data_IF_893509888348
#
_entry.id   IF_893509888348
#
_cell.length_a   1.000
_cell.length_b   1.000
_cell.length_c   1.000
_cell.angle_alpha   90.00
_cell.angle_beta   90.00
_cell.angle_gamma   90.00
#
_symmetry.space_group_name_H-M   'P 1'
#
loop_
_entity.id
_entity.type
_entity.pdbx_description
1 polymer ?
#
# COMPACT_ATOMS: atom_id res chain seq x y z
N UNK A 1 13.47 38.54 -38.43
CA UNK A 1 12.83 39.61 -38.06
C UNK A 1 13.20 40.52 -36.61
N UNK A 2 13.78 41.98 -36.89
CA UNK A 2 14.78 42.62 -36.04
C UNK A 2 14.26 43.83 -35.69
N UNK A 3 14.63 43.87 -34.04
CA UNK A 3 13.62 44.58 -33.29
C UNK A 3 14.12 44.94 -31.90
N UNK A 4 14.25 46.21 -31.36
CA UNK A 4 15.03 46.53 -30.14
C UNK A 4 14.32 47.31 -29.28
N UNK A 5 12.94 47.03 -29.43
CA UNK A 5 11.73 47.23 -28.64
C UNK A 5 10.76 46.64 -28.76
N UNK A 6 10.67 45.08 -29.37
CA UNK A 6 9.61 44.42 -29.49
C UNK A 6 9.63 43.68 -27.72
N UNK A 7 9.05 43.78 -27.52
CA UNK A 7 8.58 43.11 -25.67
C UNK A 7 7.56 41.68 -26.33
N UNK A 8 6.77 41.62 -26.49
CA UNK A 8 5.51 40.55 -26.68
C UNK A 8 5.62 40.37 -28.15
N UNK A 9 5.89 39.02 -28.50
CA UNK A 9 5.89 38.31 -30.07
C UNK A 9 4.39 37.08 -29.92
N UNK A 10 3.34 37.04 -30.02
CA UNK A 10 2.26 36.19 -30.54
C UNK A 10 2.46 35.11 -31.64
N UNK A 11 2.96 34.43 -31.72
CA UNK A 11 2.37 33.47 -33.09
C UNK A 11 2.08 32.29 -33.11
N UNK A 12 0.71 32.34 -31.92
CA UNK A 12 -0.40 31.10 -31.59
C UNK A 12 -1.11 31.03 -33.00
N UNK A 13 -1.85 29.76 -33.11
CA UNK A 13 -2.16 28.99 -34.09
C UNK A 13 -1.78 29.21 -35.34
N UNK A 14 -0.32 29.15 -35.71
CA UNK A 14 0.25 29.00 -36.73
C UNK A 14 0.59 27.45 -36.87
N UNK A 15 1.38 27.19 -38.03
CA UNK A 15 1.89 26.02 -38.32
C UNK A 15 3.34 25.66 -38.68
N UNK A 16 4.25 26.42 -37.77
CA UNK A 16 5.60 26.56 -37.33
C UNK A 16 5.86 25.52 -36.26
N UNK A 17 6.83 24.72 -37.06
CA UNK A 17 7.11 22.96 -36.79
C UNK A 17 8.81 23.32 -36.39
N UNK A 18 9.29 24.22 -36.44
CA UNK A 18 10.68 24.79 -35.82
C UNK A 18 10.99 25.69 -35.92
N UNK A 19 11.94 26.16 -35.03
CA UNK A 19 12.99 27.14 -34.67
C UNK A 19 14.05 26.64 -34.34
N UNK A 20 15.27 27.95 -34.25
CA UNK A 20 16.87 27.84 -33.90
C UNK A 20 17.12 28.61 -33.08
N UNK A 21 18.49 28.95 -33.11
CA UNK A 21 19.61 29.90 -32.36
C UNK A 21 18.90 31.00 -32.88
N UNK A 22 18.78 31.18 -34.47
CA UNK A 22 18.91 32.53 -35.12
C UNK A 22 17.14 33.39 -35.46
N UNK A 23 16.17 32.13 -34.94
CA UNK A 23 15.05 32.93 -34.99
C UNK A 23 14.42 34.14 -34.19
N UNK A 24 14.92 33.94 -32.76
CA UNK A 24 14.54 35.29 -31.77
C UNK A 24 15.57 35.78 -31.97
N UNK A 25 17.09 35.67 -32.49
CA UNK A 25 18.06 35.75 -31.87
C UNK A 25 18.35 37.82 -31.94
N UNK A 26 17.61 38.54 -33.29
CA UNK A 26 17.53 39.83 -33.51
C UNK A 26 16.31 40.53 -32.32
N UNK A 27 16.05 40.04 -31.49
CA UNK A 27 14.81 40.73 -30.37
C UNK A 27 15.02 40.99 -29.08
N UNK A 28 16.46 41.45 -28.55
CA UNK A 28 17.15 41.96 -27.53
C UNK A 28 15.88 41.86 -26.09
N UNK A 29 15.27 42.58 -26.69
CA UNK A 29 14.10 42.81 -25.90
C UNK A 29 12.75 41.78 -25.51
N UNK A 30 13.19 41.18 -25.87
CA UNK A 30 12.16 40.18 -25.83
C UNK A 30 11.49 39.62 -24.30
N UNK A 31 10.37 39.85 -23.59
CA UNK A 31 9.76 39.53 -22.74
C UNK A 31 8.71 38.00 -22.68
N UNK A 32 8.44 38.34 -23.45
CA UNK A 32 6.91 37.35 -23.93
C UNK A 32 7.10 36.65 -25.39
N UNK A 33 7.16 35.27 -25.38
CA UNK A 33 6.72 34.61 -26.52
C UNK A 33 5.90 33.51 -26.69
N UNK A 34 4.57 33.80 -27.24
CA UNK A 34 3.50 32.80 -27.44
C UNK A 34 3.81 31.99 -28.73
N UNK A 35 3.66 30.52 -28.63
CA UNK A 35 3.23 30.21 -29.78
C UNK A 35 2.47 28.56 -29.39
N UNK A 36 1.64 28.67 -28.69
CA UNK A 36 0.15 27.78 -28.91
C UNK A 36 -0.29 27.75 -30.10
N UNK A 37 -0.48 26.34 -29.97
CA UNK A 37 -1.27 25.76 -31.15
C UNK A 37 -0.30 25.50 -32.41
N UNK A 38 0.83 25.03 -32.10
CA UNK A 38 2.12 25.47 -33.52
C UNK A 38 2.18 23.65 -33.79
N UNK A 39 2.94 23.58 -34.63
CA UNK A 39 3.60 21.98 -34.72
C UNK A 39 4.68 21.57 -34.32
N UNK A 40 5.60 21.87 -33.33
CA UNK A 40 6.45 21.34 -32.48
C UNK A 40 6.58 20.03 -32.20
N UNK A 41 7.67 19.24 -32.60
CA UNK A 41 7.34 17.87 -32.00
C UNK A 41 9.08 17.91 -31.34
N UNK A 42 9.58 18.69 -31.75
CA UNK A 42 11.20 18.35 -30.88
C UNK A 42 11.78 19.33 -29.68
N UNK A 43 11.74 19.15 -28.69
CA UNK A 43 12.26 19.77 -27.92
C UNK A 43 13.59 20.78 -28.08
N UNK A 44 13.10 22.07 -27.51
CA UNK A 44 14.23 23.41 -27.84
C UNK A 44 14.89 22.87 -27.31
N UNK A 45 16.16 24.28 -27.35
CA UNK A 45 17.45 23.88 -26.52
C UNK A 45 17.79 25.48 -26.10
N UNK A 46 17.33 25.48 -24.74
CA UNK A 46 17.95 26.72 -23.87
C UNK A 46 18.90 27.93 -25.17
N UNK A 47 19.37 27.39 -25.35
CA UNK A 47 20.67 28.19 -26.31
C UNK A 47 20.03 29.38 -26.97
N UNK A 48 18.75 28.39 -27.34
CA UNK A 48 17.92 29.30 -28.77
C UNK A 48 17.54 30.96 -28.29
N UNK A 49 17.30 30.67 -26.75
CA UNK A 49 16.69 31.86 -26.14
C UNK A 49 18.64 33.03 -25.68
N UNK A 50 19.46 32.74 -25.68
CA UNK A 50 21.03 33.23 -25.17
C UNK A 50 21.06 35.09 -25.67
N UNK A 51 19.81 35.06 -26.41
CA UNK A 51 20.28 36.42 -26.72
C UNK A 51 18.78 37.61 -26.30
N UNK A 52 17.66 36.56 -25.82
CA UNK A 52 16.51 36.84 -25.07
C UNK A 52 16.86 37.14 -23.57
N UNK A 53 17.75 37.86 -23.00
CA UNK A 53 18.14 37.90 -21.74
C UNK A 53 17.01 37.98 -20.82
N UNK A 54 15.90 38.94 -21.24
CA UNK A 54 14.85 39.23 -20.24
C UNK A 54 13.73 38.60 -20.75
N UNK A 55 13.82 37.47 -21.18
CA UNK A 55 12.66 36.09 -21.60
C UNK A 55 11.66 35.91 -20.24
N UNK A 56 10.74 36.30 -19.62
CA UNK A 56 10.42 35.71 -18.23
C UNK A 56 8.79 35.15 -18.71
N UNK A 57 8.57 35.18 -19.86
CA UNK A 57 7.27 34.02 -20.17
C UNK A 57 7.51 33.15 -21.77
N UNK A 58 6.85 32.05 -21.01
CA UNK A 58 6.96 31.52 -22.94
C UNK A 58 6.04 30.33 -22.99
N UNK A 59 4.64 30.86 -23.92
CA UNK A 59 3.96 29.83 -23.66
C UNK A 59 3.71 28.56 -24.56
N UNK A 60 4.02 27.81 -23.99
CA UNK A 60 4.49 26.03 -25.17
C UNK A 60 3.12 25.50 -25.48
N UNK A 61 1.86 25.86 -24.61
CA UNK A 61 1.12 24.84 -24.68
C UNK A 61 0.35 24.18 -26.43
N UNK A 62 -0.26 23.17 -26.69
CA UNK A 62 -0.86 22.83 -27.87
C UNK A 62 0.18 22.60 -28.81
N UNK A 63 0.72 21.66 -28.47
CA UNK A 63 2.42 21.19 -29.43
C UNK A 63 2.34 19.90 -29.37
N UNK A 64 2.96 19.38 -30.29
CA UNK A 64 2.67 17.62 -30.57
C UNK A 64 4.02 17.20 -30.25
N UNK A 65 4.92 17.71 -28.56
CA UNK A 65 5.90 17.19 -28.28
C UNK A 65 6.58 16.31 -27.63
N UNK A 66 7.28 15.46 -28.11
CA UNK A 66 7.96 13.94 -28.32
C UNK A 66 8.59 14.40 -27.22
N UNK A 67 8.17 13.19 -25.87
CA UNK A 67 8.82 13.67 -24.71
C UNK A 67 10.30 11.50 -24.67
N UNK A 68 11.15 12.65 -25.33
CA UNK A 68 12.22 11.39 -25.13
C UNK A 68 12.87 12.00 -23.68
N UNK A 69 12.73 11.13 -22.53
CA UNK A 69 13.12 11.51 -21.38
C UNK A 69 14.38 11.02 -20.91
N UNK A 70 15.22 10.10 -21.76
CA UNK A 70 16.64 9.96 -22.01
C UNK A 70 17.11 11.27 -22.58
N UNK A 71 16.88 12.18 -23.26
CA UNK A 71 17.76 12.99 -23.74
C UNK A 71 17.79 14.14 -22.50
N UNK A 72 19.23 14.68 -22.52
CA UNK A 72 19.75 15.60 -21.68
C UNK A 72 19.26 17.08 -21.95
N UNK A 73 18.70 17.20 -23.06
CA UNK A 73 17.98 18.56 -23.57
C UNK A 73 16.61 18.52 -23.14
N UNK A 74 16.19 17.60 -23.08
CA UNK A 74 14.88 17.93 -22.68
C UNK A 74 14.62 17.81 -20.64
N UNK A 75 16.18 17.45 -20.26
CA UNK A 75 15.74 18.00 -18.48
C UNK A 75 16.26 19.18 -18.62
N UNK A 76 17.01 20.12 -19.69
CA UNK A 76 18.05 20.94 -19.46
C UNK A 76 17.04 22.24 -19.70
N UNK A 77 15.88 21.84 -21.02
CA UNK A 77 15.05 22.64 -21.13
C UNK A 77 13.58 22.79 -20.40
N UNK A 78 13.54 21.74 -19.96
CA UNK A 78 12.46 21.82 -18.55
C UNK A 78 12.29 22.80 -17.47
N UNK A 79 14.24 22.14 -17.21
CA UNK A 79 14.36 23.33 -15.93
C UNK A 79 14.27 24.77 -16.46
N UNK A 80 14.66 25.26 -17.55
CA UNK A 80 14.75 26.57 -18.24
C UNK A 80 13.38 27.07 -18.13
N UNK A 81 12.52 26.40 -18.13
CA UNK A 81 11.06 26.96 -18.31
C UNK A 81 10.34 26.73 -17.07
N UNK A 82 10.96 25.45 -16.35
CA UNK A 82 9.98 25.63 -14.48
C UNK A 82 10.34 25.86 -13.36
N UNK A 83 12.04 26.17 -13.62
CA UNK A 83 12.66 26.81 -12.45
C UNK A 83 12.38 28.16 -12.28
N UNK A 84 12.82 28.58 -10.85
CA UNK A 84 13.37 29.77 -10.39
C UNK A 84 14.74 30.08 -10.89
N UNK A 85 14.90 31.33 -11.61
CA UNK A 85 14.09 32.55 -11.63
C UNK A 85 13.38 32.57 -12.82
N UNK A 86 13.55 31.50 -14.12
CA UNK A 86 13.02 31.73 -15.24
C UNK A 86 11.77 31.17 -15.18
N UNK A 87 11.03 31.38 -13.67
CA UNK A 87 9.65 30.13 -13.75
C UNK A 87 8.55 30.52 -14.76
N UNK A 88 8.20 30.36 -15.61
CA UNK A 88 6.93 30.92 -16.54
C UNK A 88 5.81 30.01 -16.25
N UNK A 89 4.73 30.96 -15.84
CA UNK A 89 3.41 30.83 -15.25
C UNK A 89 2.46 29.55 -15.92
N UNK A 90 2.61 29.75 -17.20
CA UNK A 90 2.26 28.23 -18.03
C UNK A 90 3.13 26.72 -17.94
N UNK A 91 4.39 26.77 -17.43
CA UNK A 91 5.03 25.77 -17.97
C UNK A 91 4.91 24.47 -17.36
N UNK A 92 4.14 24.46 -16.47
CA UNK A 92 3.63 23.08 -15.86
C UNK A 92 2.46 22.27 -16.42
N UNK A 93 2.00 22.95 -17.65
CA UNK A 93 0.90 22.35 -18.61
C UNK A 93 1.35 21.97 -19.85
N UNK A 94 2.57 21.73 -19.92
CA UNK A 94 3.45 20.87 -21.40
C UNK A 94 2.78 19.23 -21.39
N UNK A 95 2.65 18.94 -22.17
CA UNK A 95 1.69 17.89 -22.53
C UNK A 95 2.88 17.20 -23.52
N UNK A 96 2.77 15.53 -23.43
CA UNK A 96 4.01 14.85 -24.47
C UNK A 96 2.69 13.97 -25.51
N UNK A 97 2.87 14.49 -26.46
CA UNK A 97 2.18 13.91 -27.71
C UNK A 97 2.91 12.59 -28.59
N UNK A 98 4.20 12.33 -28.27
CA UNK A 98 4.65 10.87 -28.01
C UNK A 98 5.58 10.68 -26.95
N UNK A 99 6.47 9.59 -27.04
CA UNK A 99 5.71 8.53 -27.52
C UNK A 99 4.35 8.05 -26.93
N UNK A 100 3.53 6.75 -27.66
CA UNK A 100 2.30 6.68 -27.24
C UNK A 100 1.87 6.16 -25.74
N UNK A 101 3.42 5.90 -24.98
CA UNK A 101 3.01 5.47 -23.34
C UNK A 101 2.96 6.78 -22.47
N UNK A 102 3.30 8.08 -23.10
CA UNK A 102 3.25 8.98 -22.18
C UNK A 102 2.40 9.99 -22.75
N UNK A 103 1.14 9.43 -23.78
CA UNK A 103 0.44 10.58 -24.82
C UNK A 103 -0.34 11.11 -23.47
N UNK A 104 -0.69 12.44 -23.61
CA UNK A 104 -1.69 13.07 -22.12
C UNK A 104 -0.79 13.54 -21.21
N UNK A 105 0.15 12.54 -20.82
CA UNK A 105 0.67 13.00 -19.16
C UNK A 105 1.93 14.55 -19.73
N UNK A 106 1.85 15.51 -18.19
CA UNK A 106 2.47 16.43 -18.17
C UNK A 106 4.16 15.71 -18.41
N UNK A 107 5.19 16.72 -18.99
CA UNK A 107 6.06 16.41 -19.05
C UNK A 107 7.00 15.86 -17.87
N UNK A 108 6.72 15.98 -16.33
CA UNK A 108 7.46 16.01 -15.22
C UNK A 108 6.52 14.49 -15.10
N UNK A 109 5.32 14.20 -15.06
CA UNK A 109 4.95 13.20 -14.92
C UNK A 109 5.47 11.78 -15.71
N UNK A 110 5.70 12.26 -17.07
CA UNK A 110 6.22 10.86 -18.35
C UNK A 110 7.83 10.66 -17.84
N UNK A 111 8.48 11.97 -17.35
CA UNK A 111 9.93 11.98 -17.14
C UNK A 111 10.58 11.37 -15.53
N UNK A 112 9.68 11.74 -14.62
CA UNK A 112 9.90 11.78 -12.92
C UNK A 112 10.61 10.54 -12.77
N UNK A 113 10.60 9.21 -13.33
CA UNK A 113 11.24 8.13 -13.08
C UNK A 113 12.72 8.07 -13.21
N UNK A 114 12.57 8.63 -14.73
CA UNK A 114 14.42 9.04 -15.60
C UNK A 114 15.27 9.65 -15.14
N UNK A 115 14.30 11.01 -14.51
CA UNK A 115 15.37 12.24 -14.21
C UNK A 115 15.70 12.19 -12.50
N UNK A 116 14.39 10.91 -11.83
CA UNK A 116 14.84 10.72 -10.24
C UNK A 116 14.79 9.36 -10.20
N UNK A 117 15.69 8.91 -10.53
CA UNK A 117 16.14 7.10 -10.34
C UNK A 117 16.15 6.77 -9.18
N UNK A 118 16.85 7.67 -7.82
CA UNK A 118 17.04 6.92 -6.57
C UNK A 118 15.29 6.84 -6.21
N UNK A 119 14.66 7.56 -6.22
CA UNK A 119 13.30 7.33 -5.65
C UNK A 119 12.76 5.77 -5.92
N UNK A 120 13.00 5.14 -7.39
CA UNK A 120 12.50 4.35 -7.38
C UNK A 120 13.01 3.06 -6.83
N UNK A 121 14.14 2.46 -6.49
CA UNK A 121 14.93 1.76 -5.33
C UNK A 121 14.29 2.28 -4.43
N UNK A 122 14.07 3.10 -3.80
CA UNK A 122 13.83 3.31 -1.90
C UNK A 122 12.42 2.82 -1.71
N UNK A 123 11.85 3.10 -2.53
CA UNK A 123 10.17 2.39 -3.22
C UNK A 123 10.10 0.89 -3.44
N UNK A 124 10.83 0.19 -3.93
CA UNK A 124 11.08 -0.76 -3.45
C UNK A 124 11.71 -1.59 -2.81
N UNK A 125 12.64 -0.93 -2.15
CA UNK A 125 12.99 -1.89 -0.63
C UNK A 125 11.97 -1.22 -0.06
N UNK A 126 11.29 -0.55 0.48
CA UNK A 126 10.68 -0.34 1.61
C UNK A 126 9.57 -0.76 1.63
N UNK A 127 8.77 -1.92 0.27
CA UNK A 127 7.52 -2.24 0.32
C UNK A 127 8.49 -3.91 0.63
N UNK A 128 9.20 -4.26 -0.10
CA UNK A 128 9.72 -5.65 0.43
C UNK A 128 9.68 -5.95 1.86
N UNK A 129 10.58 -4.82 2.54
CA UNK A 129 10.37 -5.17 3.97
C UNK A 129 9.12 -5.50 4.69
N UNK A 130 8.06 -3.88 4.31
CA UNK A 130 6.76 -3.95 4.70
C UNK A 130 6.12 -5.99 4.60
N UNK A 131 6.07 -6.13 3.37
CA UNK A 131 5.75 -7.43 3.50
C UNK A 131 6.47 -8.48 3.88
N UNK A 132 7.47 -8.61 3.87
CA UNK A 132 8.52 -9.64 4.94
C UNK A 132 7.90 -9.03 6.71
N UNK A 133 7.73 -8.00 7.23
CA UNK A 133 7.13 -7.85 8.39
C UNK A 133 6.07 -8.67 8.81
N UNK A 134 5.03 -8.40 7.57
CA UNK A 134 3.46 -8.97 7.49
C UNK A 134 3.85 -10.19 7.60
N UNK A 135 4.12 -10.86 6.90
CA UNK A 135 4.31 -12.56 6.42
C UNK A 135 4.64 -12.85 7.94
N UNK A 136 5.94 -12.65 8.34
CA UNK A 136 6.24 -13.34 9.70
C UNK A 136 5.57 -12.60 10.81
N UNK A 137 4.49 -11.36 10.72
CA UNK A 137 3.78 -11.38 12.00
C UNK A 137 2.61 -12.42 11.63
N UNK A 138 2.19 -12.66 10.67
CA UNK A 138 0.93 -13.51 10.17
C UNK A 138 1.58 -15.02 10.62
N UNK A 139 2.34 -15.30 10.23
CA UNK A 139 3.02 -16.75 11.09
C UNK A 139 3.18 -16.92 12.28
N UNK A 140 3.88 -15.69 12.71
CA UNK A 140 3.59 -16.00 14.35
C UNK A 140 2.21 -15.83 14.93
N UNK A 141 1.45 -15.48 14.33
CA UNK A 141 -0.16 -15.47 14.93
C UNK A 141 -0.72 -16.57 14.47
N UNK A 142 -0.09 -17.15 13.59
CA UNK A 142 -0.83 -18.66 13.00
C UNK A 142 0.17 -19.58 14.48
N UNK A 143 1.39 -19.36 14.56
CA UNK A 143 1.95 -20.66 15.35
C UNK A 143 1.01 -20.69 16.54
N UNK A 144 0.76 -19.40 17.20
CA UNK A 144 0.57 -19.03 18.60
C UNK A 144 -0.91 -19.61 18.90
N UNK A 145 -1.96 -19.40 17.89
CA UNK A 145 -3.38 -19.40 17.76
C UNK A 145 -3.42 -21.56 17.52
N UNK A 146 -2.41 -21.71 17.07
CA UNK A 146 -2.29 -23.29 17.03
C UNK A 146 -1.60 -23.94 18.10
N UNK A 147 -0.91 -23.22 19.02
CA UNK A 147 -0.66 -23.49 19.89
C UNK A 147 -1.51 -23.59 21.17
N UNK A 148 -1.74 -22.71 20.93
CA UNK A 148 -3.19 -22.47 22.29
C UNK A 148 -4.54 -23.22 21.66
N UNK A 149 -5.23 -23.46 20.92
CA UNK A 149 -5.60 -24.73 20.37
C UNK A 149 -5.07 -26.13 21.12
N UNK A 150 -3.78 -26.44 20.52
CA UNK A 150 -3.50 -27.47 21.14
C UNK A 150 -3.35 -27.55 22.41
N UNK A 151 -2.75 -26.68 23.67
CA UNK A 151 -3.00 -26.27 24.69
C UNK A 151 -3.92 -26.71 25.18
N UNK A 152 -5.26 -26.26 24.76
CA UNK A 152 -6.77 -26.15 25.10
C UNK A 152 -7.11 -27.24 25.76
N UNK A 153 -6.56 -27.96 24.03
CA UNK A 153 -7.45 -29.46 23.59
C UNK A 153 -6.83 -30.30 24.52
N UNK A 154 -4.96 -30.04 25.25
CA UNK A 154 -4.70 -30.91 26.34
C UNK A 154 -4.88 -31.05 27.81
N UNK A 155 -5.43 -30.04 27.97
CA UNK A 155 -6.40 -29.41 29.30
C UNK A 155 -7.57 -29.83 29.58
N UNK A 156 -8.34 -29.58 28.21
CA UNK A 156 -10.01 -30.29 28.17
C UNK A 156 -9.84 -31.99 28.40
N UNK A 157 -8.81 -32.34 27.32
CA UNK A 157 -8.36 -33.89 27.32
C UNK A 157 -8.11 -34.25 29.09
N UNK A 158 -7.14 -33.54 29.57
CA UNK A 158 -6.79 -34.21 31.36
C UNK A 158 -8.39 -33.08 31.99
N UNK A 159 -8.74 -32.42 31.90
CA UNK A 159 -9.97 -32.33 32.73
C UNK A 159 -11.46 -33.37 32.85
N UNK A 160 -11.30 -33.95 31.54
CA UNK A 160 -12.30 -35.12 31.14
C UNK A 160 -11.59 -36.06 31.75
N UNK A 161 -10.62 -37.14 31.52
CA UNK A 161 -10.19 -37.51 32.10
C UNK A 161 -10.53 -38.13 33.88
N UNK A 162 -10.32 -36.71 34.27
CA UNK A 162 -10.25 -36.72 35.90
C UNK A 162 -11.29 -37.00 36.64
N UNK A 163 -12.37 -36.39 35.75
CA UNK A 163 -13.74 -36.74 35.79
C UNK A 163 -14.27 -38.20 35.71
N UNK A 164 -14.12 -38.74 34.45
CA UNK A 164 -14.02 -40.37 34.49
C UNK A 164 -13.52 -40.79 35.62
N UNK A 165 -12.36 -40.97 36.22
CA UNK A 165 -11.69 -40.94 37.33
C UNK A 165 -12.63 -41.16 38.75
N UNK A 166 -13.04 -39.74 38.86
CA UNK A 166 -14.25 -39.74 39.92
C UNK A 166 -15.00 -39.94 39.77
N UNK A 167 -15.73 -40.46 39.13
CA UNK A 167 -17.28 -41.00 38.38
C UNK A 167 -17.21 -42.80 38.78
N UNK A 168 -15.69 -43.60 38.13
CA UNK A 168 -15.21 -44.56 38.58
C UNK A 168 -14.95 -44.77 40.47
N UNK A 169 -13.95 -44.16 40.97
CA UNK A 169 -14.17 -44.16 42.20
C UNK A 169 -15.37 -44.23 42.81
N UNK A 170 -16.16 -43.57 42.77
CA UNK A 170 -17.94 -42.90 43.02
C UNK A 170 -18.69 -43.95 42.97
N UNK A 171 -18.28 -44.61 41.58
CA UNK A 171 -19.35 -46.10 41.53
C UNK A 171 -19.01 -47.06 42.48
N UNK A 172 -17.59 -47.32 42.65
CA UNK A 172 -16.87 -48.74 43.41
C UNK A 172 -16.99 -48.24 45.40
N UNK A 173 -17.28 -46.78 45.60
CA UNK A 173 -17.42 -46.51 46.85
C UNK A 173 -18.70 -46.94 47.31
N UNK A 174 -20.08 -46.65 46.39
CA UNK A 174 -21.34 -47.21 46.14
C UNK A 174 -21.88 -48.47 46.18
N UNK A 175 -20.78 -49.52 45.50
CA UNK A 175 -21.06 -50.79 45.33
C UNK A 175 -20.35 -51.20 46.57
N UNK A 176 -19.35 -50.99 47.44
CA UNK A 176 -18.72 -51.24 48.80
C UNK A 176 -20.08 -51.07 49.89
N UNK A 177 -20.53 -49.82 49.66
CA UNK A 177 -21.62 -50.13 50.40
C UNK A 177 -22.92 -50.59 50.55
N UNK A 178 -23.21 -50.58 49.33
CA UNK A 178 -24.35 -51.88 48.80
C UNK A 178 -24.04 -53.24 49.42
N UNK A 179 -22.95 -53.93 49.25
CA UNK A 179 -22.40 -54.80 50.03
C UNK A 179 -22.54 -54.86 51.48
N UNK A 180 -22.13 -53.95 51.88
CA UNK A 180 -22.29 -54.05 53.38
C UNK A 180 -23.25 -53.78 53.92
N UNK A 181 -24.06 -52.71 53.61
CA UNK A 181 -26.19 -53.04 53.65
C UNK A 181 -26.49 -53.92 53.24
N UNK A 182 -26.10 -54.85 52.55
CA UNK A 182 -26.81 -56.28 52.42
C UNK A 182 -26.78 -57.13 53.20
N UNK A 183 -25.21 -57.76 54.02
CA UNK A 183 -24.76 -57.89 54.95
C UNK A 183 -25.68 -57.81 55.93
N UNK A 184 -25.98 -56.35 56.47
CA UNK A 184 -26.07 -56.07 57.55
C UNK A 184 -27.50 -56.50 57.45
N UNK A 185 -28.37 -56.43 57.03
CA UNK A 185 -29.62 -56.81 56.35
C UNK A 185 -29.86 -58.25 56.76
N UNK A 186 -29.17 -59.15 55.99
CA UNK A 186 -28.65 -60.56 56.45
C UNK A 186 -28.65 -60.85 58.18
N UNK A 187 -27.95 -60.13 58.49
CA UNK A 187 -27.48 -60.37 59.91
C UNK A 187 -28.64 -59.98 60.52
N UNK A 188 -29.42 -59.21 60.24
CA UNK A 188 -30.48 -58.37 61.44
C UNK A 188 -31.67 -59.15 60.51
N UNK A 189 -31.93 -60.26 59.92
CA UNK A 189 -33.03 -60.83 59.71
C UNK A 189 -33.44 -62.13 60.92
N UNK A 190 -35.04 -60.99 61.45
CA UNK A 190 -35.17 -62.10 63.14
C UNK A 190 -35.50 -63.62 62.71
N UNK A 191 -34.60 -64.02 63.85
CA UNK A 191 -35.08 -65.41 63.35
C UNK A 191 -36.16 -65.83 63.74
N UNK A 192 -36.48 -66.91 63.40
CA UNK A 192 -38.06 -67.61 62.40
C UNK A 192 -38.84 -67.67 64.25
N UNK A 193 -37.97 -68.36 65.27
CA UNK A 193 -38.44 -68.36 66.66
C UNK A 193 -38.78 -66.87 68.01
N UNK A 194 -38.37 -66.01 67.10
CA UNK A 194 -38.64 -64.70 67.68
C UNK A 194 -39.98 -64.28 67.16
N UNK A 195 -40.70 -64.43 66.14
CA UNK A 195 -42.04 -64.83 65.84
C UNK A 195 -42.88 -65.06 66.71
N UNK A 196 -42.30 -66.18 67.41
CA UNK A 196 -43.71 -66.65 68.52
C UNK A 196 -44.34 -66.06 69.68
N UNK A 197 -45.50 -65.61 70.08
CA UNK A 197 -45.51 -64.77 70.81
C UNK A 197 -46.05 -65.77 72.09
N UNK A 198 -44.96 -65.10 73.15
CA UNK A 198 -44.84 -65.43 74.30
C UNK A 198 -46.91 -65.83 74.88
N UNK A 199 -46.75 -67.05 75.50
CA UNK A 199 -47.91 -67.50 76.15
C UNK A 199 -48.67 -66.86 77.13
N UNK A 200 -49.52 -66.24 76.43
CA UNK A 200 -50.78 -65.77 77.45
C UNK A 200 -51.56 -66.43 78.60
N UNK A 201 -51.40 -66.32 79.94
CA UNK A 201 -52.05 -66.81 80.75
C UNK A 201 -53.07 -65.74 81.46
N UNK A 202 -54.45 -66.46 81.41
CA UNK A 202 -55.38 -66.11 81.98
C UNK A 202 -55.42 -66.65 83.54
N UNK A 203 -56.25 -66.27 84.78
CA UNK A 203 -56.66 -66.29 86.18
C UNK A 203 -57.56 -67.73 85.73
#
# INVERSE_FOLDING_TARGET
>A
ISSNTLKYFNLNYNRISYVNNFTFFMLPRLTGLAVIGNRFTTIWNRSFFASNLYLDRLDLSDNMWRCDCKDDNMFDFYEFVTLEPSKKEESYNLICNSPFTNIGQTWLEACYFTWNPTEKTANLDNIAWFCIVMIIGLSLCIVLVNGIRRSMKRRLAAIQADRERQVEEARDRLRQLRIQAEQEALCNTPDPRDLIAPPSYDE
#
